data_IF_289827773586
#
_entry.id   IF_289827773586
#
_cell.length_a   1.000
_cell.length_b   1.000
_cell.length_c   1.000
_cell.angle_alpha   90.00
_cell.angle_beta   90.00
_cell.angle_gamma   90.00
#
_symmetry.space_group_name_H-M   'P 1'
#
loop_
_entity.id
_entity.type
_entity.pdbx_description
1 polymer ?
#
# COMPACT_ATOMS: atom_id res chain seq x y z
N UNK A 1 -8.43 -3.93 7.54
CA UNK A 1 -8.00 -3.49 8.45
C UNK A 1 -6.17 -3.58 8.08
N UNK A 2 -5.02 -3.28 8.12
CA UNK A 2 -3.85 -3.01 7.87
C UNK A 2 -3.42 -4.01 9.17
N UNK A 3 -2.47 -5.41 8.92
CA UNK A 3 -2.49 -6.23 10.77
C UNK A 3 -1.00 -6.60 10.68
N UNK A 4 0.33 -6.21 9.45
CA UNK A 4 1.68 -6.07 9.38
C UNK A 4 2.39 -5.59 8.65
N UNK A 5 3.32 -4.92 8.55
CA UNK A 5 3.83 -4.15 7.68
C UNK A 5 5.21 -5.08 6.96
N UNK A 6 5.29 -4.96 5.82
CA UNK A 6 6.43 -6.21 5.10
C UNK A 6 8.53 -5.34 5.33
N UNK A 7 8.12 -3.81 5.82
CA UNK A 7 9.42 -3.49 6.28
C UNK A 7 9.00 -2.23 6.99
N UNK A 8 10.38 -1.55 7.78
CA UNK A 8 10.03 -0.67 8.58
C UNK A 8 9.52 0.69 7.87
N UNK A 9 10.29 0.82 6.78
CA UNK A 9 9.83 2.10 6.18
C UNK A 9 8.49 2.18 6.50
N UNK A 10 7.92 1.67 5.48
CA UNK A 10 6.08 1.50 4.99
C UNK A 10 5.63 1.80 7.04
N UNK A 11 6.01 0.87 7.98
CA UNK A 11 5.52 1.32 9.24
C UNK A 11 5.70 2.32 9.62
N UNK A 12 7.12 3.12 9.65
CA UNK A 12 7.37 4.32 10.28
C UNK A 12 6.04 5.71 9.26
N UNK A 13 5.78 5.28 8.30
CA UNK A 13 4.91 6.08 6.99
C UNK A 13 3.53 5.87 7.88
N UNK A 14 3.46 5.57 8.29
CA UNK A 14 2.11 4.71 8.65
C UNK A 14 1.88 5.14 10.33
N UNK A 15 2.92 5.27 11.02
CA UNK A 15 2.71 5.61 12.38
C UNK A 15 3.23 7.49 12.40
N UNK A 16 3.17 7.92 11.22
CA UNK A 16 3.20 9.82 11.13
C UNK A 16 4.88 9.77 11.37
N UNK A 17 5.99 8.83 11.22
CA UNK A 17 7.22 9.14 11.18
C UNK A 17 8.16 9.64 10.02
N UNK A 18 8.44 10.83 9.96
CA UNK A 18 9.08 11.05 8.84
C UNK A 18 10.41 9.74 8.33
N UNK A 19 10.27 9.30 7.36
CA UNK A 19 11.42 8.70 6.57
C UNK A 19 12.00 9.61 5.91
N UNK A 20 13.25 10.05 6.10
CA UNK A 20 14.37 10.92 5.18
C UNK A 20 14.57 10.42 3.84
N UNK A 21 14.59 8.80 3.64
CA UNK A 21 14.91 8.85 1.86
C UNK A 21 13.61 9.24 1.28
N UNK A 22 12.59 9.33 1.76
CA UNK A 22 11.58 9.51 0.58
C UNK A 22 11.05 10.88 1.08
N UNK A 23 10.85 11.87 -0.39
CA UNK A 23 10.06 13.50 -0.04
C UNK A 23 8.92 13.08 0.45
N UNK A 24 8.41 14.84 0.87
CA UNK A 24 7.56 14.82 1.55
C UNK A 24 6.36 14.28 0.92
N UNK A 25 6.06 15.05 -0.19
CA UNK A 25 5.00 14.30 -0.97
C UNK A 25 4.99 13.13 -1.05
N UNK A 26 5.84 12.09 -1.60
CA UNK A 26 5.33 10.69 -1.34
C UNK A 26 4.66 10.27 -0.17
N UNK A 27 5.27 11.19 0.57
CA UNK A 27 5.11 10.42 2.43
C UNK A 27 3.61 10.64 2.58
N UNK A 28 3.28 11.76 2.25
CA UNK A 28 1.70 12.27 2.21
C UNK A 28 0.80 11.98 1.51
N UNK A 29 1.00 11.13 0.37
CA UNK A 29 0.60 10.45 -0.37
C UNK A 29 0.24 8.84 -0.23
N UNK A 30 1.56 8.26 -0.26
CA UNK A 30 1.46 7.05 0.63
C UNK A 30 0.72 6.87 1.74
N UNK A 31 0.67 7.58 2.92
CA UNK A 31 0.02 7.69 4.08
C UNK A 31 -1.82 7.85 3.76
N UNK A 32 -2.20 8.66 2.80
CA UNK A 32 -3.54 8.39 2.63
C UNK A 32 -4.02 7.21 2.02
N UNK A 33 -3.45 6.55 1.05
CA UNK A 33 -3.44 5.34 0.24
C UNK A 33 -3.09 4.36 1.47
N UNK A 34 -2.46 4.36 2.65
CA UNK A 34 -2.12 3.61 3.95
C UNK A 34 -3.78 3.70 4.26
N UNK A 35 -4.07 4.41 4.65
CA UNK A 35 -5.29 4.63 5.39
C UNK A 35 -6.71 4.39 4.69
N UNK A 36 -6.80 4.76 3.66
CA UNK A 36 -7.41 4.00 2.53
C UNK A 36 -7.66 2.26 2.54
N UNK A 37 -6.50 2.29 2.58
CA UNK A 37 -6.31 0.29 2.82
C UNK A 37 -6.88 -0.07 3.69
N UNK A 38 -6.02 0.86 5.14
CA UNK A 38 -6.63 0.13 6.49
C UNK A 38 -8.49 0.06 6.79
N UNK A 39 -9.55 1.08 6.16
CA UNK A 39 -10.49 1.06 6.42
C UNK A 39 -11.13 0.74 5.49
N UNK A 40 -10.54 -0.14 4.25
CA UNK A 40 -11.37 -1.06 3.53
C UNK A 40 -11.96 -2.35 4.22
N UNK A 41 -13.02 -2.83 3.69
CA UNK A 41 -13.61 -4.26 4.09
C UNK A 41 -13.65 -5.33 3.25
N UNK A 42 -13.27 -5.20 2.12
CA UNK A 42 -13.38 -5.52 0.71
C UNK A 42 -12.47 -5.06 -0.48
N UNK A 43 -12.07 -6.02 -1.19
CA UNK A 43 -10.90 -5.19 -2.16
C UNK A 43 -11.66 -4.48 -3.49
N UNK A 44 -12.90 -4.50 -3.47
CA UNK A 44 -13.80 -3.79 -4.60
C UNK A 44 -13.55 -2.10 -3.67
N UNK A 45 -13.56 -2.60 -2.26
CA UNK A 45 -13.64 -0.85 -2.33
C UNK A 45 -12.10 -0.16 -2.28
N UNK A 46 -11.02 -0.94 -3.04
CA UNK A 46 -10.07 -0.28 -3.40
C UNK A 46 -10.01 -0.11 -4.74
N UNK A 47 -10.52 -0.17 -5.63
CA UNK A 47 -11.12 -0.02 -6.62
C UNK A 47 -11.44 1.55 -7.66
N UNK A 48 -11.91 2.07 -6.28
CA UNK A 48 -11.93 3.71 -5.91
C UNK A 48 -11.62 4.22 -5.54
N UNK A 49 -10.60 5.25 -5.91
CA UNK A 49 -10.93 5.86 -7.62
C UNK A 49 -10.24 4.70 -7.95
N UNK A 50 -10.61 5.14 -9.32
CA UNK A 50 -10.20 4.50 -10.45
C UNK A 50 -7.99 4.30 -10.58
N UNK A 51 -7.95 5.59 -9.97
CA UNK A 51 -6.40 5.92 -10.25
C UNK A 51 -5.92 5.08 -9.28
N UNK A 52 -6.69 4.16 -8.19
CA UNK A 52 -4.95 3.38 -7.64
C UNK A 52 -4.64 2.15 -8.20
N UNK A 53 -5.61 1.80 -9.58
CA UNK A 53 -4.97 0.96 -10.29
C UNK A 53 -4.92 -0.39 -9.43
N UNK A 54 -5.60 -0.71 -8.83
CA UNK A 54 -5.71 -2.26 -7.79
C UNK A 54 -5.08 -3.43 -8.84
N UNK A 55 -4.16 -4.17 -8.80
CA UNK A 55 -4.12 -4.95 -9.42
C UNK A 55 -3.69 -6.59 -8.62
N UNK A 56 -4.09 -7.56 -9.11
CA UNK A 56 -3.29 -9.01 -8.30
C UNK A 56 -2.07 -9.32 -9.50
N UNK A 57 -1.29 -9.60 -8.62
CA UNK A 57 0.08 -9.76 -9.06
C UNK A 57 0.67 -11.03 -9.41
N UNK A 58 1.32 -11.06 -10.59
CA UNK A 58 1.95 -12.74 -10.60
C UNK A 58 2.96 -13.15 -10.63
N UNK A 59 3.49 -14.52 -11.14
CA UNK A 59 4.77 -15.06 -10.36
C UNK A 59 5.38 -15.68 -8.89
N UNK A 60 6.24 -14.88 -8.64
CA UNK A 60 6.52 -15.16 -7.36
C UNK A 60 6.01 -13.82 -6.31
N UNK A 61 5.11 -13.15 -6.43
CA UNK A 61 4.16 -12.09 -5.97
C UNK A 61 2.69 -12.26 -6.14
N UNK A 62 2.42 -13.71 -6.39
CA UNK A 62 0.94 -14.02 -7.16
C UNK A 62 0.35 -14.16 -5.97
N UNK A 63 0.42 -13.96 -4.49
CA UNK A 63 -0.37 -13.69 -3.39
C UNK A 63 -0.40 -12.36 -2.68
N UNK A 64 -0.29 -11.63 -3.68
CA UNK A 64 -0.19 -9.98 -3.45
C UNK A 64 -0.95 -9.07 -4.40
N UNK A 65 -1.49 -7.99 -3.66
CA UNK A 65 -1.94 -7.12 -4.66
C UNK A 65 -1.40 -6.13 -4.84
N UNK A 66 -1.11 -4.69 -5.42
CA UNK A 66 -0.44 -3.80 -5.47
C UNK A 66 -1.87 -2.37 -5.95
N UNK A 67 -1.56 -1.32 -5.06
CA UNK A 67 -2.25 0.14 -5.65
C UNK A 67 -1.24 1.14 -5.73
N UNK A 68 -1.68 1.73 -6.79
CA UNK A 68 -1.20 3.09 -7.13
C UNK A 68 -0.64 4.13 -6.34
N UNK A 69 0.72 4.33 -5.90
CA UNK A 69 0.29 5.77 -5.46
C UNK A 69 0.75 6.60 -6.07
N UNK A 70 1.43 7.12 -6.79
CA UNK A 70 2.00 7.66 -8.14
C UNK A 70 2.39 6.98 -9.11
N UNK A 71 3.52 7.42 -10.33
CA UNK A 71 3.84 6.79 -11.39
C UNK A 71 4.95 6.16 -11.18
N UNK A 72 5.73 5.89 -10.24
CA UNK A 72 6.97 5.54 -9.78
C UNK A 72 6.42 4.58 -8.21
N UNK A 73 5.66 4.86 -7.59
CA UNK A 73 5.82 4.17 -6.45
C UNK A 73 4.10 3.58 -6.03
N UNK A 74 4.28 2.13 -5.48
CA UNK A 74 3.37 1.40 -5.40
C UNK A 74 3.06 0.90 -4.05
N UNK A 75 1.66 0.52 -3.20
CA UNK A 75 1.72 0.08 -2.00
C UNK A 75 1.68 -1.80 -2.68
N UNK A 76 2.21 -2.68 -2.04
CA UNK A 76 2.15 -4.36 -1.97
C UNK A 76 1.52 -4.79 -0.77
N UNK A 77 0.63 -5.74 -1.25
CA UNK A 77 -0.03 -5.75 0.50
C UNK A 77 -0.42 -7.52 -0.08
N UNK A 78 -0.90 -8.27 0.79
CA UNK A 78 -1.83 -9.68 0.64
C UNK A 78 -3.47 -9.29 1.18
N UNK A 79 -3.83 -9.67 1.24
CA UNK A 79 -5.34 -9.92 1.53
C UNK A 79 -5.88 -10.92 1.90
N UNK A 80 -6.53 -10.83 3.16
CA UNK A 80 -6.91 -12.46 4.01
C UNK A 80 -8.09 -11.97 4.86
N UNK A 81 -9.20 -12.11 4.68
CA UNK A 81 -10.08 -12.32 5.66
C UNK A 81 -11.10 -10.62 5.87
N UNK A 82 -10.60 -10.05 4.57
CA UNK A 82 -11.10 -8.49 4.83
C UNK A 82 -9.56 -7.57 5.63
N UNK A 83 -8.68 -8.17 5.73
CA UNK A 83 -7.37 -7.40 6.41
C UNK A 83 -6.48 -7.80 5.23
N UNK A 84 -5.28 -6.57 5.05
CA UNK A 84 -4.08 -6.26 4.45
C UNK A 84 -2.73 -7.06 5.08
N UNK A 85 -2.30 -7.90 5.27
CA UNK A 85 -0.94 -7.61 5.71
C UNK A 85 0.17 -7.91 5.04
N UNK A 86 1.52 -8.04 5.60
CA UNK A 86 2.53 -7.76 4.61
C UNK A 86 2.87 -6.16 3.56
N UNK A 87 2.53 -5.24 4.43
CA UNK A 87 1.92 -4.39 3.84
C UNK A 87 3.32 -3.76 3.36
N UNK A 88 3.53 -2.52 2.01
CA UNK A 88 4.99 -2.19 1.80
C UNK A 88 4.81 -1.42 0.48
N UNK A 89 5.58 -0.66 1.07
CA UNK A 89 5.36 0.50 -0.24
C UNK A 89 7.43 0.18 -1.33
N UNK A 90 7.22 -0.02 -2.44
CA UNK A 90 8.04 0.07 -3.26
C UNK A 90 7.91 0.65 -4.69
N UNK A 91 9.23 0.97 -4.94
CA UNK A 91 9.53 1.46 -6.56
C UNK A 91 8.81 0.44 -7.43
N UNK A 92 8.47 0.86 -8.12
CA UNK A 92 7.20 0.02 -9.63
C UNK A 92 7.97 0.17 -10.75
N UNK A 93 8.91 0.07 -11.12
CA UNK A 93 9.53 0.04 -12.64
C UNK A 93 8.96 -0.89 -13.63
#
# INVERSE_FOLDING_TARGET
MITSFGDKSTQKIWQGDRVVSYSTELQETARRKLRMLNNSHDLNDLMVPPSNRLEKLKGNWKEYYSMRVNDQWRILFRWNNGNADEVRLIDYH
#
